data_IF_546212042019
#
_entry.id   IF_546212042019
#
_cell.length_a   1.000
_cell.length_b   1.000
_cell.length_c   1.000
_cell.angle_alpha   90.00
_cell.angle_beta   90.00
_cell.angle_gamma   90.00
#
_symmetry.space_group_name_H-M   'P 1'
#
loop_
_entity.id
_entity.type
_entity.pdbx_description
1 polymer ?
#
# COMPACT_ATOMS: atom_id res chain seq x y z
N UNK A 1 42.39 10.56 -30.60
CA UNK A 1 42.71 10.97 -28.84
C UNK A 1 41.76 11.49 -28.60
N UNK A 2 40.20 11.81 -29.14
CA UNK A 2 39.03 12.14 -28.71
C UNK A 2 38.19 10.99 -27.91
N UNK A 3 38.62 9.98 -27.88
CA UNK A 3 37.96 8.60 -26.98
C UNK A 3 38.45 9.13 -25.46
N UNK A 4 39.55 9.17 -24.72
CA UNK A 4 39.97 9.32 -23.33
C UNK A 4 39.16 10.10 -22.52
N UNK A 5 38.55 11.64 -23.41
CA UNK A 5 37.98 12.35 -22.46
C UNK A 5 36.18 12.64 -21.59
N UNK A 6 36.09 11.36 -23.06
CA UNK A 6 34.84 11.05 -22.33
C UNK A 6 34.52 10.23 -21.11
N UNK A 7 35.20 9.15 -21.14
CA UNK A 7 35.33 8.01 -20.03
C UNK A 7 35.86 8.69 -19.03
N UNK A 8 36.74 9.96 -18.83
CA UNK A 8 36.98 10.66 -17.51
C UNK A 8 35.78 11.10 -17.06
N UNK A 9 35.39 11.89 -17.79
CA UNK A 9 34.15 12.93 -17.73
C UNK A 9 32.71 11.83 -17.21
N UNK A 10 32.45 10.85 -17.87
CA UNK A 10 31.85 9.63 -17.24
C UNK A 10 31.89 9.24 -15.79
N UNK A 11 33.30 9.08 -15.71
CA UNK A 11 33.98 8.75 -13.99
C UNK A 11 33.35 9.63 -13.11
N UNK A 12 34.08 10.91 -13.55
CA UNK A 12 33.58 11.93 -12.50
C UNK A 12 32.67 12.47 -12.12
N UNK A 13 31.41 12.01 -13.09
CA UNK A 13 29.95 12.52 -12.70
C UNK A 13 29.28 11.63 -11.74
N UNK A 14 30.05 9.97 -12.28
CA UNK A 14 29.54 8.82 -11.11
C UNK A 14 29.58 9.10 -10.03
N UNK A 15 31.39 8.95 -9.59
CA UNK A 15 31.92 9.24 -8.75
C UNK A 15 31.40 10.71 -8.14
N UNK A 16 30.99 11.64 -8.59
CA UNK A 16 30.44 12.30 -7.78
C UNK A 16 28.82 12.66 -7.04
N UNK A 17 28.23 11.58 -8.52
CA UNK A 17 26.92 11.40 -7.77
C UNK A 17 26.89 10.54 -6.35
N UNK A 18 27.76 9.21 -6.66
CA UNK A 18 27.99 8.50 -5.65
C UNK A 18 28.62 9.30 -4.41
N UNK A 19 29.19 10.02 -4.26
CA UNK A 19 29.39 11.00 -3.39
C UNK A 19 28.50 11.76 -2.40
N UNK A 20 27.57 12.37 -3.51
CA UNK A 20 26.65 12.89 -2.94
C UNK A 20 25.27 12.38 -2.47
N UNK A 21 25.31 11.30 -2.65
CA UNK A 21 24.41 10.18 -2.19
C UNK A 21 25.07 9.53 -0.79
N UNK A 22 25.95 9.30 -0.47
CA UNK A 22 26.52 9.07 0.21
C UNK A 22 26.47 10.05 1.83
N UNK A 23 26.73 11.40 1.08
CA UNK A 23 26.80 12.21 2.17
C UNK A 23 25.20 12.32 2.51
N UNK A 24 24.14 12.27 1.80
CA UNK A 24 22.85 12.49 2.22
C UNK A 24 22.62 11.27 3.04
N UNK A 25 22.71 10.20 2.63
CA UNK A 25 22.79 8.87 3.57
C UNK A 25 23.27 8.95 4.38
N UNK A 26 24.59 9.29 4.89
CA UNK A 26 25.01 9.95 6.42
C UNK A 26 24.36 10.48 7.03
N UNK A 27 23.92 11.67 6.43
CA UNK A 27 22.99 12.99 7.53
C UNK A 27 21.71 12.62 7.58
N UNK A 28 20.95 11.71 7.25
CA UNK A 28 19.87 10.76 7.10
C UNK A 28 20.14 10.27 9.01
N UNK A 29 21.21 9.00 8.47
CA UNK A 29 21.50 8.45 10.06
C UNK A 29 21.82 9.27 10.82
N UNK A 30 22.55 10.34 11.11
CA UNK A 30 23.58 11.16 11.82
C UNK A 30 21.54 12.02 12.81
N UNK A 31 20.34 12.18 11.66
CA UNK A 31 19.15 12.58 12.20
C UNK A 31 18.87 12.02 13.67
N UNK A 32 17.99 12.82 14.43
CA UNK A 32 17.49 12.03 16.17
C UNK A 32 16.82 10.84 15.87
N UNK A 33 15.49 11.07 14.84
CA UNK A 33 14.62 10.19 14.77
C UNK A 33 15.31 9.11 13.91
N UNK A 34 15.87 8.77 13.01
CA UNK A 34 16.62 7.46 12.49
C UNK A 34 17.59 7.18 13.73
N UNK A 35 18.53 7.55 14.42
CA UNK A 35 19.22 7.01 15.69
C UNK A 35 17.95 6.62 16.65
N UNK A 36 17.17 7.19 16.76
CA UNK A 36 16.08 6.34 17.81
C UNK A 36 15.48 5.08 16.77
N UNK A 37 15.22 5.13 15.82
CA UNK A 37 14.54 3.65 14.69
C UNK A 37 15.86 2.91 14.98
N UNK A 38 17.20 3.52 14.78
CA UNK A 38 17.87 2.32 15.23
C UNK A 38 18.59 1.19 15.97
N UNK A 39 18.54 2.35 17.30
CA UNK A 39 18.60 1.75 18.81
C UNK A 39 17.25 0.53 19.20
N UNK A 40 16.05 0.71 18.33
CA UNK A 40 15.42 -0.19 18.29
C UNK A 40 14.67 -1.67 17.66
N UNK A 41 16.23 -2.03 16.79
CA UNK A 41 16.06 -2.37 15.70
C UNK A 41 15.80 -3.91 16.39
N UNK A 42 16.77 -3.95 17.36
CA UNK A 42 16.90 -5.56 17.91
C UNK A 42 15.36 -5.78 18.67
N UNK A 43 14.42 -4.73 18.91
CA UNK A 43 13.33 -4.75 19.82
C UNK A 43 12.32 -5.04 18.41
N UNK A 44 12.25 -4.20 17.83
CA UNK A 44 11.64 -4.92 16.22
C UNK A 44 11.62 -5.82 15.63
N UNK A 45 12.72 -6.33 15.25
CA UNK A 45 13.23 -7.47 15.01
C UNK A 45 12.30 -8.85 16.02
N UNK A 46 12.80 -8.85 17.35
CA UNK A 46 11.99 -9.71 18.17
C UNK A 46 10.72 -9.74 18.09
N UNK A 47 10.16 -8.43 18.18
CA UNK A 47 8.53 -8.45 17.95
C UNK A 47 8.14 -8.99 16.60
N UNK A 48 9.00 -9.21 15.76
CA UNK A 48 8.14 -9.63 14.26
C UNK A 48 8.52 -11.19 14.29
N UNK A 49 9.52 -11.46 15.04
CA UNK A 49 9.73 -13.30 14.92
C UNK A 49 8.92 -13.73 15.81
N UNK A 50 8.17 -13.12 16.94
CA UNK A 50 7.56 -13.51 17.65
C UNK A 50 6.15 -13.74 16.82
N UNK A 51 5.49 -12.97 16.23
CA UNK A 51 4.75 -12.73 15.30
C UNK A 51 4.63 -13.74 13.99
N UNK A 52 6.03 -13.92 13.88
CA UNK A 52 5.75 -14.69 12.45
C UNK A 52 5.36 -16.17 13.33
N UNK A 53 6.23 -16.20 14.74
CA UNK A 53 5.92 -17.62 15.02
C UNK A 53 4.73 -17.95 15.44
N UNK A 54 3.67 -17.05 15.86
CA UNK A 54 2.55 -17.20 15.93
C UNK A 54 1.47 -17.26 14.66
N UNK A 55 2.18 -16.60 13.76
CA UNK A 55 1.50 -16.95 12.40
C UNK A 55 1.14 -18.62 11.63
N UNK A 56 2.84 -18.70 11.60
CA UNK A 56 3.27 -20.53 11.53
C UNK A 56 2.46 -21.76 12.39
N UNK A 57 2.72 -21.35 13.92
CA UNK A 57 1.51 -21.70 14.76
C UNK A 57 0.19 -22.03 14.93
N UNK A 58 -0.54 -20.76 14.52
CA UNK A 58 -2.11 -21.09 13.97
C UNK A 58 -2.60 -21.85 12.82
N UNK A 59 -1.41 -22.41 12.22
CA UNK A 59 -1.82 -23.57 10.30
C UNK A 59 -2.43 -24.89 10.84
N UNK A 60 -3.20 -25.23 10.66
CA UNK A 60 -3.62 -26.54 10.13
C UNK A 60 -2.48 -27.69 9.99
N UNK A 61 -2.54 -28.96 11.50
CA UNK A 61 -1.76 -29.67 11.24
C UNK A 61 -1.71 -30.39 10.15
N UNK A 62 -0.60 -31.14 9.37
CA UNK A 62 -0.38 -31.85 8.45
C UNK A 62 0.27 -31.65 6.77
N UNK A 63 0.32 -32.65 6.16
CA UNK A 63 1.66 -32.34 5.62
C UNK A 63 0.45 -31.31 3.96
N UNK A 64 -0.97 -31.71 3.56
CA UNK A 64 -1.83 -30.81 3.14
C UNK A 64 -1.28 -29.29 2.87
N UNK A 65 -1.32 -28.56 4.29
CA UNK A 65 -1.50 -27.42 4.98
C UNK A 65 0.34 -27.07 4.71
N UNK A 66 1.06 -28.49 4.89
CA UNK A 66 2.67 -27.98 4.66
C UNK A 66 2.80 -27.80 3.72
N UNK A 67 2.74 -28.53 2.40
CA UNK A 67 2.47 -28.42 1.02
C UNK A 67 1.67 -27.06 0.03
N UNK A 68 0.06 -26.82 0.49
CA UNK A 68 -0.71 -25.77 -0.19
C UNK A 68 -0.41 -24.83 0.75
N UNK A 69 -0.16 -24.48 1.98
CA UNK A 69 -1.01 -23.48 2.90
C UNK A 69 -2.35 -23.90 3.33
N UNK A 70 -2.69 -22.76 4.34
CA UNK A 70 -4.08 -22.42 4.78
C UNK A 70 -4.99 -22.26 3.64
N UNK A 71 -4.71 -21.31 2.78
CA UNK A 71 -5.15 -20.78 1.45
C UNK A 71 -5.57 -19.28 1.68
N UNK A 72 -5.14 -18.51 0.59
CA UNK A 72 -5.15 -17.15 0.56
C UNK A 72 -6.43 -16.46 1.43
N UNK A 73 -6.24 -15.57 1.70
CA UNK A 73 -7.02 -15.01 2.71
C UNK A 73 -7.49 -15.29 4.19
N UNK A 74 -6.79 -16.64 4.24
CA UNK A 74 -7.57 -17.25 5.58
C UNK A 74 -6.81 -17.12 6.97
N UNK A 75 -5.53 -15.84 7.14
CA UNK A 75 -5.01 -15.20 7.64
C UNK A 75 -5.09 -14.77 8.86
N UNK A 76 -6.48 -13.22 8.67
CA UNK A 76 -7.58 -12.70 9.87
C UNK A 76 -8.19 -13.32 10.51
N UNK A 77 -8.99 -14.41 9.61
CA UNK A 77 -10.02 -15.46 10.59
C UNK A 77 -9.33 -16.14 11.30
N UNK A 78 -8.12 -16.85 11.11
CA UNK A 78 -7.15 -17.86 11.88
C UNK A 78 -6.47 -17.46 13.11
N UNK A 79 -6.20 -15.92 12.75
CA UNK A 79 -5.77 -15.14 14.22
C UNK A 79 -6.89 -14.61 14.65
N UNK A 80 -7.96 -14.39 14.83
CA UNK A 80 -8.93 -14.01 15.67
C UNK A 80 -9.02 -15.12 16.20
N UNK A 81 -9.57 -16.45 16.07
CA UNK A 81 -9.89 -17.63 16.50
C UNK A 81 -8.45 -18.61 17.56
N UNK A 82 -7.10 -18.52 16.67
CA UNK A 82 -5.94 -18.87 16.58
C UNK A 82 -5.08 -18.96 17.60
N UNK A 83 -4.75 -17.12 17.18
CA UNK A 83 -3.57 -16.85 17.75
C UNK A 83 -3.67 -16.52 18.82
N UNK A 84 -2.48 -16.37 19.81
CA UNK A 84 -1.98 -15.65 21.16
C UNK A 84 -1.83 -14.09 21.24
N UNK A 85 -1.86 -13.56 20.20
CA UNK A 85 -2.20 -12.00 20.03
C UNK A 85 -3.02 -11.46 19.87
N UNK A 86 -3.43 -10.11 20.53
CA UNK A 86 -4.60 -9.34 20.94
C UNK A 86 -5.87 -9.85 19.39
N UNK A 87 -6.46 -9.78 19.47
CA UNK A 87 -7.40 -10.10 19.08
C UNK A 87 -7.98 -8.89 18.20
N UNK A 88 -8.57 -9.02 16.57
CA UNK A 88 -9.23 -7.64 16.23
C UNK A 88 -11.05 -7.75 16.81
N UNK A 89 -11.24 -6.34 16.80
CA UNK A 89 -12.46 -5.97 16.59
C UNK A 89 -13.02 -6.23 16.04
N UNK A 90 -14.37 -7.24 16.00
CA UNK A 90 -15.56 -7.25 14.75
C UNK A 90 -16.26 -6.56 14.72
N UNK A 91 -17.01 -6.32 13.60
CA UNK A 91 -17.91 -5.26 13.56
C UNK A 91 -19.38 -6.00 12.34
N UNK A 92 -20.06 -6.13 12.38
CA UNK A 92 -21.53 -6.56 11.60
C UNK A 92 -22.39 -5.83 11.56
N UNK A 93 -23.06 -5.55 10.31
CA UNK A 93 -24.46 -4.56 10.28
C UNK A 93 -25.36 -6.22 10.52
N UNK A 94 -25.99 -5.67 11.60
CA UNK A 94 -27.61 -6.70 11.77
C UNK A 94 -28.72 -6.28 11.34
N UNK A 95 -29.73 -6.67 11.15
CA UNK A 95 -30.87 -6.28 11.26
C UNK A 95 -32.02 -6.78 12.41
N UNK A 96 -33.45 -6.07 12.75
CA UNK A 96 -33.88 -6.61 13.97
C UNK A 96 -35.31 -5.71 13.11
N UNK A 97 -36.24 -6.43 12.96
CA UNK A 97 -38.10 -5.63 12.54
C UNK A 97 -37.64 -4.80 11.25
N UNK A 98 -36.55 -5.21 10.58
CA UNK A 98 -36.31 -4.61 9.17
C UNK A 98 -35.27 -3.23 9.08
N UNK A 99 -34.94 -2.75 10.62
CA UNK A 99 -34.30 -1.83 10.66
C UNK A 99 -32.76 -2.37 10.79
N UNK A 100 -31.89 -1.66 10.14
CA UNK A 100 -30.27 -2.03 10.18
C UNK A 100 -29.28 -1.30 10.76
N UNK A 101 -28.68 -1.80 11.72
CA UNK A 101 -27.44 -1.26 12.43
C UNK A 101 -26.17 -1.81 12.53
N UNK A 102 -25.22 -0.61 13.13
CA UNK A 102 -23.84 -1.26 13.60
C UNK A 102 -23.96 -1.80 14.83
N UNK A 103 -23.20 -2.86 15.00
CA UNK A 103 -22.85 -3.83 16.05
C UNK A 103 -21.27 -3.88 15.61
N UNK A 104 -20.29 -3.28 17.50
CA UNK A 104 -19.36 -4.00 16.87
C UNK A 104 -18.68 -4.31 18.39
N UNK A 105 -18.15 -5.83 18.08
CA UNK A 105 -17.55 -6.48 19.31
C UNK A 105 -16.21 -5.39 19.96
N UNK A 106 -15.71 -7.11 20.61
CA UNK A 106 -14.46 -6.30 21.55
C UNK A 106 -13.01 -6.82 20.87
N UNK A 107 -11.64 -6.30 21.12
CA UNK A 107 -10.86 -6.61 21.00
C UNK A 107 -10.15 -5.01 20.61
N UNK A 108 -8.64 -5.11 19.85
CA UNK A 108 -7.91 -3.78 19.66
C UNK A 108 -8.43 -3.28 18.89
N UNK A 109 -8.40 -2.09 18.87
CA UNK A 109 -9.45 -1.01 18.54
C UNK A 109 -9.37 -1.19 16.91
N UNK A 110 -10.71 -1.28 16.32
CA UNK A 110 -11.11 -1.09 14.77
C UNK A 110 -12.67 0.38 14.56
N UNK A 111 -11.96 1.02 13.70
CA UNK A 111 -12.87 1.96 14.11
C UNK A 111 -13.21 2.06 12.42
N UNK A 112 -14.55 2.31 12.54
CA UNK A 112 -15.61 2.63 11.89
C UNK A 112 -15.53 3.98 11.13
N UNK A 113 -15.04 4.41 9.75
CA UNK A 113 -14.86 5.89 9.75
C UNK A 113 -15.46 6.20 8.37
N UNK A 114 -16.23 7.25 8.48
CA UNK A 114 -16.45 8.61 7.05
C UNK A 114 -15.63 9.41 7.03
N UNK A 115 -15.14 9.73 5.93
CA UNK A 115 -14.48 11.33 5.33
C UNK A 115 -15.82 12.33 5.84
N UNK A 116 -15.52 13.40 6.30
CA UNK A 116 -16.41 14.30 6.80
C UNK A 116 -15.59 16.17 6.94
N UNK A 117 -15.93 17.09 5.96
CA UNK A 117 -15.33 17.88 6.12
C UNK A 117 -15.79 19.01 6.95
N UNK A 118 -14.86 19.94 8.18
CA UNK A 118 -14.93 20.15 9.18
C UNK A 118 -14.07 21.63 9.07
N UNK A 119 -14.20 22.71 9.74
CA UNK A 119 -13.96 23.56 9.81
C UNK A 119 -13.08 23.77 11.49
N UNK A 120 -11.68 24.60 11.40
CA UNK A 120 -11.26 24.50 13.18
C UNK A 120 -11.92 25.29 13.29
N UNK A 121 -12.03 25.27 15.36
CA UNK A 121 -12.32 26.31 16.18
C UNK A 121 -13.75 26.02 16.04
N UNK A 122 -15.04 25.40 15.43
CA UNK A 122 -16.11 25.27 15.73
C UNK A 122 -16.01 23.67 16.87
N UNK A 123 -17.66 23.97 17.35
CA UNK A 123 -18.32 22.56 18.08
C UNK A 123 -19.14 22.16 17.55
N UNK A 124 -18.92 20.76 17.05
CA UNK A 124 -19.60 19.92 16.33
C UNK A 124 -20.57 18.58 17.47
N UNK A 125 -21.80 18.82 17.44
CA UNK A 125 -22.66 17.59 18.49
C UNK A 125 -23.09 16.27 17.39
N UNK A 126 -22.54 15.43 17.63
CA UNK A 126 -22.83 13.58 17.76
C UNK A 126 -23.69 13.60 18.10
N UNK A 127 -24.96 13.14 17.70
CA UNK A 127 -25.88 12.83 17.77
C UNK A 127 -26.24 11.22 17.50
N UNK A 128 -26.56 10.20 18.52
CA UNK A 128 -26.57 8.60 18.33
C UNK A 128 -27.07 7.77 19.07
N UNK A 129 -28.00 6.85 18.57
CA UNK A 129 -28.91 5.80 18.83
C UNK A 129 -27.81 4.84 19.87
N UNK A 130 -27.44 4.38 20.88
CA UNK A 130 -26.58 3.46 21.25
C UNK A 130 -27.80 2.39 21.57
N UNK A 131 -27.40 1.12 21.70
CA UNK A 131 -27.39 -0.32 22.97
C UNK A 131 -26.51 -1.14 23.12
N UNK A 132 -26.23 -0.96 24.52
CA UNK A 132 -25.51 -1.97 25.15
C UNK A 132 -25.86 -3.31 25.57
N UNK A 133 -25.99 -4.37 25.21
CA UNK A 133 -26.27 -5.77 25.72
C UNK A 133 -25.99 -6.49 26.61
N UNK A 134 -24.84 -5.79 27.43
CA UNK A 134 -24.17 -6.53 28.78
C UNK A 134 -23.69 -4.52 29.37
N UNK A 135 -23.49 -4.96 30.48
CA UNK A 135 -23.09 -3.66 31.32
C UNK A 135 -21.45 -3.00 31.02
N UNK A 136 -20.88 -2.29 31.64
CA UNK A 136 -19.94 -1.43 31.22
C UNK A 136 -19.80 -1.20 30.00
N UNK A 137 -20.30 -0.69 29.03
CA UNK A 137 -20.87 -0.28 27.52
C UNK A 137 -19.91 1.10 27.63
N UNK A 138 -19.19 1.23 26.13
CA UNK A 138 -18.67 2.16 26.08
C UNK A 138 -18.40 2.61 24.36
N UNK A 139 -18.42 3.75 23.59
CA UNK A 139 -18.46 4.03 22.40
C UNK A 139 -17.94 4.97 22.30
N UNK A 140 -16.70 5.24 21.75
CA UNK A 140 -16.02 6.41 21.86
C UNK A 140 -16.18 6.96 20.12
N UNK A 141 -16.45 8.28 19.82
CA UNK A 141 -16.58 9.18 18.55
C UNK A 141 -15.45 10.21 18.68
N UNK A 142 -15.20 10.13 17.35
CA UNK A 142 -13.75 11.10 17.09
C UNK A 142 -13.79 11.23 15.96
N UNK A 143 -13.08 12.66 15.92
CA UNK A 143 -12.59 13.35 14.35
C UNK A 143 -10.79 13.41 14.69
N UNK A 144 -10.52 12.89 13.48
CA UNK A 144 -9.05 12.30 13.35
C UNK A 144 -8.67 13.04 12.00
N UNK A 145 -7.41 13.66 11.68
CA UNK A 145 -6.88 13.84 10.47
C UNK A 145 -6.00 12.70 10.07
N UNK A 146 -6.56 12.07 9.13
CA UNK A 146 -5.53 10.76 8.96
C UNK A 146 -5.80 10.94 7.08
N UNK A 147 -4.72 10.13 6.48
CA UNK A 147 -4.24 10.22 5.27
C UNK A 147 -4.61 8.64 4.54
N UNK A 148 -4.36 7.87 5.57
CA UNK A 148 -4.21 6.60 5.43
C UNK A 148 -4.90 5.38 6.33
N UNK A 149 -3.83 5.27 7.48
CA UNK A 149 -4.00 4.22 8.49
C UNK A 149 -3.84 5.23 10.10
N UNK A 150 -2.53 6.00 9.76
CA UNK A 150 -2.26 6.76 11.10
C UNK A 150 -3.49 7.94 11.48
N UNK A 151 -3.67 7.92 12.80
CA UNK A 151 -4.42 9.11 12.99
C UNK A 151 -3.27 10.13 13.47
N UNK A 152 -3.41 11.37 12.65
CA UNK A 152 -2.76 12.56 13.33
C UNK A 152 -3.58 13.08 14.38
N UNK A 153 -3.92 14.36 14.31
CA UNK A 153 -4.54 15.38 15.53
C UNK A 153 -5.85 14.94 15.29
N UNK A 154 -6.20 14.61 16.78
CA UNK A 154 -7.60 13.64 17.19
C UNK A 154 -8.42 14.57 17.60
N UNK A 155 -9.57 14.68 18.10
CA UNK A 155 -10.55 14.98 19.26
C UNK A 155 -11.70 13.92 19.20
N UNK A 156 -11.74 13.36 20.53
CA UNK A 156 -12.54 12.54 21.09
C UNK A 156 -14.03 12.60 21.88
N UNK A 157 -14.43 12.07 22.00
CA UNK A 157 -16.10 11.81 23.06
C UNK A 157 -16.49 10.27 23.34
N UNK A 158 -16.78 10.16 24.55
CA UNK A 158 -17.37 8.82 24.43
C UNK A 158 -18.60 8.57 25.57
N UNK A 159 -19.79 8.19 25.22
CA UNK A 159 -20.53 7.73 25.42
C UNK A 159 -20.45 6.26 26.12
N UNK A 160 -20.89 5.93 27.45
CA UNK A 160 -20.91 4.90 28.64
C UNK A 160 -22.32 4.82 28.65
N UNK A 161 -22.32 3.08 29.35
CA UNK A 161 -23.46 2.97 29.99
C UNK A 161 -23.11 1.80 31.06
N UNK A 162 -23.21 2.37 32.47
CA UNK A 162 -23.06 1.73 33.92
C UNK A 162 -23.91 0.33 33.56
N UNK A 163 -24.79 0.37 33.17
CA UNK A 163 -26.07 -1.07 32.89
C UNK A 163 -26.20 -1.41 31.87
N UNK A 164 -26.17 -2.71 31.22
CA UNK A 164 -26.69 -3.29 30.38
C UNK A 164 -28.25 -3.33 30.32
N UNK A 165 -28.93 -3.75 29.09
CA UNK A 165 -30.08 -3.25 28.75
C UNK A 165 -30.14 -3.78 27.07
N UNK A 166 -31.43 -4.23 26.38
CA UNK A 166 -32.30 -4.16 25.50
C UNK A 166 -32.69 -2.94 24.42
N UNK A 167 -32.93 -2.02 25.42
CA UNK A 167 -33.40 -0.56 24.92
C UNK A 167 -32.58 0.16 23.87
N UNK A 168 -32.86 0.69 23.03
CA UNK A 168 -31.70 1.71 22.75
C UNK A 168 -31.69 3.06 23.49
N UNK A 169 -30.82 3.93 23.53
CA UNK A 169 -30.58 5.19 24.62
C UNK A 169 -30.17 6.13 23.65
N UNK A 170 -30.57 7.38 23.40
CA UNK A 170 -29.90 8.38 22.36
C UNK A 170 -29.12 9.28 23.47
N UNK A 171 -28.20 9.75 22.58
CA UNK A 171 -26.85 10.08 23.56
C UNK A 171 -26.33 11.33 22.44
N UNK A 172 -25.89 12.34 22.81
CA UNK A 172 -25.34 13.28 22.43
C UNK A 172 -24.21 14.10 23.05
N UNK A 173 -22.66 14.02 22.28
CA UNK A 173 -21.52 14.37 22.25
C UNK A 173 -21.04 15.49 21.55
N UNK A 174 -20.35 16.34 22.65
CA UNK A 174 -19.84 17.40 21.82
C UNK A 174 -18.30 17.35 21.55
N UNK A 175 -17.51 16.93 20.30
CA UNK A 175 -16.68 17.82 19.39
C UNK A 175 -16.35 19.14 19.10
N UNK A 176 -15.37 19.48 20.05
CA UNK A 176 -14.41 20.68 19.93
C UNK A 176 -13.76 20.46 18.89
N UNK A 177 -13.86 20.92 17.51
CA UNK A 177 -12.35 20.60 16.39
C UNK A 177 -11.12 21.08 16.92
N UNK A 178 -11.31 21.89 17.83
CA UNK A 178 -9.85 23.12 17.68
C UNK A 178 -8.98 23.46 16.56
N UNK A 179 -7.64 22.33 16.29
CA UNK A 179 -6.47 22.77 15.13
C UNK A 179 -7.22 21.78 13.73
N UNK A 180 -8.19 21.01 13.99
CA UNK A 180 -8.26 19.88 13.02
C UNK A 180 -9.01 20.24 11.78
N UNK A 181 -8.82 20.00 10.22
CA UNK A 181 -9.31 20.46 9.40
C UNK A 181 -8.19 21.93 8.82
N UNK A 182 -7.68 22.89 9.85
CA UNK A 182 -6.61 23.66 9.56
C UNK A 182 -5.83 23.70 9.03
N UNK A 183 -5.69 22.62 8.55
CA UNK A 183 -4.07 22.25 7.60
C UNK A 183 -4.21 22.39 6.51
N UNK A 184 -3.33 23.83 6.18
CA UNK A 184 -3.24 24.26 5.09
C UNK A 184 -4.09 24.19 3.54
N UNK A 185 -2.63 24.65 2.52
CA UNK A 185 -3.46 24.24 1.27
C UNK A 185 -3.52 23.27 0.44
N UNK A 186 -3.79 22.63 -0.81
CA UNK A 186 -3.71 21.12 -1.23
C UNK A 186 -2.26 22.13 -1.39
N UNK A 187 -1.34 20.42 -1.50
CA UNK A 187 -1.51 19.72 -1.13
C UNK A 187 -1.35 18.87 0.36
N UNK A 188 -1.01 19.71 1.49
CA UNK A 188 -0.72 19.19 2.80
C UNK A 188 -2.05 18.89 3.53
N UNK A 189 -3.12 19.69 3.20
CA UNK A 189 -4.51 19.25 3.99
C UNK A 189 -4.50 17.54 3.83
N UNK A 190 -4.78 17.57 5.40
CA UNK A 190 -4.92 16.35 5.38
C UNK A 190 -6.13 16.51 6.00
N UNK A 191 -6.87 14.77 5.17
CA UNK A 191 -8.83 14.78 4.64
C UNK A 191 -9.11 14.44 6.64
N UNK A 192 -10.13 14.62 7.18
CA UNK A 192 -10.78 14.41 8.67
C UNK A 192 -11.74 13.51 8.30
N UNK A 193 -11.85 12.32 9.40
CA UNK A 193 -12.52 11.17 9.25
C UNK A 193 -13.10 11.59 10.27
N UNK A 194 -14.25 10.91 10.37
CA UNK A 194 -15.56 10.72 11.59
C UNK A 194 -15.15 9.14 11.89
N UNK A 195 -15.14 9.05 13.32
CA UNK A 195 -14.74 7.68 13.38
C UNK A 195 -15.16 6.72 14.79
N UNK A 196 -15.83 5.69 14.67
CA UNK A 196 -16.45 5.25 15.95
C UNK A 196 -15.31 3.63 15.96
N UNK A 197 -15.43 3.53 17.09
CA UNK A 197 -14.52 2.68 17.79
C UNK A 197 -15.24 2.25 19.41
N UNK A 198 -15.55 0.50 19.62
CA UNK A 198 -15.76 -0.42 21.28
C UNK A 198 -14.68 0.73 22.05
N UNK A 199 -15.07 1.41 22.82
CA UNK A 199 -14.13 1.58 23.74
C UNK A 199 -14.07 1.14 25.40
N UNK A 200 -15.17 -0.24 24.75
CA UNK A 200 -15.55 -1.37 26.31
C UNK A 200 -14.86 -2.73 26.05
N UNK A 201 -15.17 -3.52 27.22
CA UNK A 201 -15.04 -4.76 27.06
C UNK A 201 -16.24 -5.69 27.03
N UNK A 202 -17.40 -4.88 26.04
CA UNK A 202 -18.60 -5.50 25.91
C UNK A 202 -18.82 -4.83 24.50
N UNK A 203 -19.74 -5.97 24.19
CA UNK A 203 -20.04 -5.44 22.55
C UNK A 203 -21.05 -4.17 22.78
N UNK A 204 -21.40 -3.63 21.38
CA UNK A 204 -21.85 -2.38 21.44
C UNK A 204 -22.62 -2.31 20.07
N UNK A 205 -24.12 -1.69 20.35
CA UNK A 205 -24.84 -1.36 18.83
C UNK A 205 -24.96 0.23 18.74
N UNK A 206 -24.73 0.35 17.58
CA UNK A 206 -24.98 1.79 17.13
C UNK A 206 -26.21 2.33 16.32
N UNK A 207 -26.86 3.00 16.36
CA UNK A 207 -27.86 2.94 15.22
C UNK A 207 -27.99 4.97 14.85
N UNK A 208 -28.55 5.65 14.10
CA UNK A 208 -28.73 6.79 14.35
C UNK A 208 -27.83 8.17 13.66
N UNK A 209 -26.72 7.60 13.44
CA UNK A 209 -25.47 8.68 13.78
C UNK A 209 -26.29 9.86 13.03
N UNK A 210 -25.51 11.57 13.46
CA UNK A 210 -25.47 12.48 12.87
C UNK A 210 -24.27 13.04 13.76
N UNK A 211 -23.45 13.14 12.85
CA UNK A 211 -22.64 14.94 12.84
C UNK A 211 -23.50 16.05 12.47
N UNK A 212 -23.14 16.97 13.15
CA UNK A 212 -24.39 18.22 13.29
C UNK A 212 -23.31 19.63 13.11
N UNK A 213 -23.33 20.30 12.39
CA UNK A 213 -22.38 21.75 12.64
C UNK A 213 -22.75 22.33 14.01
N UNK A 214 -21.99 23.82 14.20
CA UNK A 214 -23.27 24.82 15.02
C UNK A 214 -24.38 25.25 14.70
N UNK A 215 -24.52 25.19 13.33
CA UNK A 215 -26.14 25.59 12.77
C UNK A 215 -26.85 24.90 12.19
N UNK A 216 -26.78 23.46 12.50
CA UNK A 216 -27.58 22.14 12.57
C UNK A 216 -27.62 21.29 11.29
N UNK A 217 -26.52 21.76 10.42
CA UNK A 217 -26.58 20.65 9.32
C UNK A 217 -25.87 19.68 9.52
N UNK A 218 -26.37 18.78 9.01
CA UNK A 218 -26.22 16.90 8.83
C UNK A 218 -24.73 16.95 7.99
N UNK A 219 -23.27 16.59 8.80
CA UNK A 219 -21.89 16.07 7.83
C UNK A 219 -22.11 15.16 7.66
N UNK A 220 -22.50 13.46 8.55
CA UNK A 220 -22.29 12.28 8.63
C UNK A 220 -23.58 11.89 7.42
N UNK A 221 -23.38 10.95 6.83
CA UNK A 221 -24.21 9.79 5.37
C UNK A 221 -24.35 8.60 5.93
N UNK A 222 -25.85 8.44 5.62
CA UNK A 222 -25.82 6.43 6.06
C UNK A 222 -25.64 6.44 7.22
N UNK A 223 -25.50 7.52 8.57
CA UNK A 223 -25.75 7.05 10.37
C UNK A 223 -26.89 6.09 10.37
N UNK A 224 -27.79 5.88 9.78
CA UNK A 224 -29.00 4.97 10.14
C UNK A 224 -28.31 3.59 9.74
N UNK A 225 -27.37 3.49 8.90
CA UNK A 225 -26.97 1.94 7.87
C UNK A 225 -27.70 1.82 6.94
N UNK A 226 -29.06 2.36 6.79
CA UNK A 226 -30.00 1.71 5.63
C UNK A 226 -29.81 0.95 4.56
N UNK A 227 -28.36 2.20 4.05
CA UNK A 227 -27.87 1.66 2.77
C UNK A 227 -26.54 0.85 2.88
N UNK A 228 -26.68 0.27 4.30
CA UNK A 228 -25.40 -0.65 4.82
C UNK A 228 -24.21 -0.20 4.97
N UNK A 229 -23.35 -0.49 4.84
CA UNK A 229 -21.84 0.43 4.92
C UNK A 229 -21.33 1.90 3.52
N UNK A 230 -22.03 1.63 3.09
CA UNK A 230 -22.16 3.20 2.06
C UNK A 230 -21.59 4.16 2.60
N UNK A 231 -20.41 4.52 2.33
CA UNK A 231 -19.23 5.71 3.06
C UNK A 231 -18.52 5.49 3.92
N UNK A 232 -18.77 4.19 5.14
CA UNK A 232 -18.43 3.94 6.30
C UNK A 232 -17.34 2.56 5.93
N UNK A 233 -15.79 2.79 6.17
CA UNK A 233 -15.20 2.16 6.01
C UNK A 233 -14.20 1.88 7.02
N UNK A 234 -13.75 0.25 7.40
CA UNK A 234 -13.05 0.22 8.35
C UNK A 234 -11.38 0.15 8.43
N UNK A 235 -10.78 1.17 9.75
CA UNK A 235 -9.24 1.03 9.37
C UNK A 235 -8.75 0.29 11.01
N UNK A 236 -7.73 0.14 10.83
CA UNK A 236 -7.33 -0.41 12.06
C UNK A 236 -5.82 0.63 12.59
N UNK A 237 -5.52 1.14 13.65
CA UNK A 237 -4.26 1.37 14.27
C UNK A 237 -3.14 -0.03 13.87
N UNK A 238 -3.56 -1.00 14.83
CA UNK A 238 -2.51 -2.72 14.76
C UNK A 238 -3.16 -3.18 13.97
N UNK A 239 -2.38 -3.46 13.13
CA UNK A 239 -2.50 -4.27 11.87
C UNK A 239 -1.99 -5.89 12.42
N UNK A 240 -1.03 -6.05 13.24
CA UNK A 240 -1.10 -7.50 13.61
C UNK A 240 -2.14 -8.49 13.11
N UNK A 241 -3.52 -8.66 13.14
CA UNK A 241 -4.20 -9.64 12.97
C UNK A 241 -4.29 -9.17 11.43
N UNK A 242 -3.86 -8.73 11.09
CA UNK A 242 -5.01 -8.38 9.50
C UNK A 242 -3.39 -9.13 8.42
N UNK A 243 -2.37 -9.05 8.69
CA UNK A 243 -1.31 -9.84 8.07
C UNK A 243 -0.19 -10.15 8.68
N UNK A 244 0.37 -11.00 7.92
CA UNK A 244 1.88 -11.30 8.24
C UNK A 244 2.92 -10.09 7.91
N UNK A 245 3.88 -9.85 9.11
CA UNK A 245 4.64 -8.88 9.03
C UNK A 245 6.33 -9.60 7.76
N UNK A 246 6.25 -10.52 7.27
CA UNK A 246 7.11 -11.22 6.16
C UNK A 246 6.65 -12.02 5.14
N UNK A 247 6.94 -11.16 4.01
CA UNK A 247 6.52 -11.70 2.82
C UNK A 247 6.59 -13.82 2.69
N UNK A 248 7.73 -13.93 3.26
CA UNK A 248 8.36 -15.45 2.85
C UNK A 248 7.32 -15.80 3.81
N UNK A 249 6.74 -16.15 4.81
CA UNK A 249 6.01 -16.29 6.13
C UNK A 249 4.83 -16.26 5.89
N UNK A 250 4.23 -15.05 4.97
CA UNK A 250 3.04 -14.93 4.69
C UNK A 250 2.61 -15.75 3.43
N UNK A 251 3.49 -16.27 2.24
CA UNK A 251 3.49 -17.03 1.25
C UNK A 251 3.41 -18.48 2.30
N UNK A 252 4.27 -18.97 3.09
CA UNK A 252 3.99 -20.22 3.78
C UNK A 252 2.41 -20.48 4.22
N UNK A 253 2.25 -19.42 4.96
CA UNK A 253 0.79 -19.50 5.33
C UNK A 253 -0.34 -19.44 4.86
N UNK A 254 -0.41 -19.05 3.91
CA UNK A 254 -0.97 -18.90 2.73
C UNK A 254 -1.12 -20.52 1.77
N UNK A 255 0.11 -20.14 1.51
CA UNK A 255 0.55 -20.93 -0.48
C UNK A 255 1.36 -22.71 0.44
N UNK A 256 1.79 -22.43 1.75
CA UNK A 256 2.57 -23.53 1.59
C UNK A 256 4.26 -23.37 0.97
N UNK A 257 4.85 -24.23 1.21
CA UNK A 257 6.28 -24.74 0.33
C UNK A 257 6.11 -25.24 -0.73
N UNK A 258 5.08 -25.40 -1.44
CA UNK A 258 4.98 -24.86 -3.22
C UNK A 258 4.76 -23.82 -3.40
N UNK A 259 4.12 -23.34 -2.70
CA UNK A 259 4.00 -21.62 -2.83
C UNK A 259 5.62 -20.73 -2.95
N UNK A 260 5.88 -20.79 -1.88
CA UNK A 260 6.78 -20.36 -1.35
C UNK A 260 8.44 -20.56 -2.86
N UNK A 261 8.35 -22.10 -2.63
CA UNK A 261 9.23 -22.42 -4.00
C UNK A 261 9.16 -22.04 -5.46
N UNK A 262 7.79 -22.08 -5.61
CA UNK A 262 7.35 -21.19 -7.01
C UNK A 262 7.51 -19.70 -7.31
N UNK A 263 7.45 -19.20 -5.76
CA UNK A 263 7.96 -17.90 -5.66
C UNK A 263 9.73 -17.64 -5.52
N UNK A 264 10.11 -17.98 -4.92
CA UNK A 264 11.15 -18.41 -4.95
C UNK A 264 12.52 -18.87 -6.30
N UNK A 265 11.72 -19.52 -6.97
CA UNK A 265 12.59 -19.98 -8.63
C UNK A 265 11.74 -18.70 -9.52
N UNK A 266 10.51 -17.73 -9.48
CA UNK A 266 10.33 -17.01 -9.91
C UNK A 266 11.34 -15.89 -10.08
N UNK A 267 11.41 -15.07 -8.93
CA UNK A 267 12.22 -14.20 -8.38
C UNK A 267 14.11 -14.90 -8.89
N UNK A 268 14.61 -15.75 -8.42
CA UNK A 268 15.85 -16.29 -8.23
C UNK A 268 16.20 -16.12 -10.61
N UNK A 269 14.95 -16.37 -11.09
CA UNK A 269 15.27 -16.71 -12.23
C UNK A 269 15.29 -15.15 -12.98
N UNK A 270 14.18 -14.19 -12.01
CA UNK A 270 14.11 -12.52 -12.73
C UNK A 270 15.42 -12.01 -12.28
N UNK A 271 15.98 -11.96 -11.12
CA UNK A 271 17.06 -11.63 -10.53
C UNK A 271 18.24 -12.21 -11.42
N UNK A 272 18.24 -13.25 -11.70
CA UNK A 272 19.43 -13.77 -12.61
C UNK A 272 19.60 -13.61 -14.05
N UNK A 273 18.53 -12.97 -15.08
CA UNK A 273 18.32 -12.62 -15.87
C UNK A 273 18.60 -10.77 -16.15
N UNK A 274 18.01 -10.58 -14.74
CA UNK A 274 18.40 -8.96 -14.71
C UNK A 274 19.88 -8.72 -14.45
N UNK A 275 20.34 -9.23 -13.59
CA UNK A 275 22.08 -9.24 -13.09
C UNK A 275 22.75 -9.77 -14.53
N UNK A 276 22.37 -10.81 -15.47
CA UNK A 276 23.39 -10.82 -16.31
C UNK A 276 23.14 -9.42 -17.63
N UNK A 277 21.72 -9.22 -17.59
CA UNK A 277 21.84 -8.04 -18.84
C UNK A 277 22.33 -6.75 -18.01
N UNK A 278 22.49 -6.25 -16.56
CA UNK A 278 23.30 -5.47 -16.30
C UNK A 278 24.35 -5.45 -16.26
N UNK A 279 25.06 -6.53 -16.14
CA UNK A 279 26.62 -6.70 -16.87
C UNK A 279 27.13 -7.25 -17.64
N UNK A 280 25.99 -7.09 -18.66
CA UNK A 280 26.20 -6.60 -20.65
C UNK A 280 25.83 -5.57 -20.51
N UNK A 281 26.58 -4.48 -19.66
CA UNK A 281 25.91 -2.91 -19.71
C UNK A 281 24.96 -2.37 -20.06
N UNK A 282 23.28 -2.81 -19.59
CA UNK A 282 22.59 -2.51 -20.06
C UNK A 282 21.70 -1.49 -18.38
N UNK A 283 21.91 -0.05 -18.99
CA UNK A 283 21.26 0.51 -17.63
C UNK A 283 19.67 0.32 -17.18
N UNK A 284 19.23 0.39 -17.75
CA UNK A 284 17.79 0.17 -17.55
C UNK A 284 17.60 -1.67 -16.61
N UNK A 285 18.17 -2.44 -16.95
CA UNK A 285 18.62 -3.41 -16.20
C UNK A 285 19.38 -3.17 -15.01
N UNK A 286 20.19 -2.64 -15.35
CA UNK A 286 21.06 -2.58 -14.07
C UNK A 286 19.79 -1.50 -12.90
N UNK A 287 19.39 -0.63 -13.04
CA UNK A 287 18.13 0.04 -12.38
C UNK A 287 16.81 -0.96 -12.08
N UNK A 288 16.30 -1.94 -12.97
CA UNK A 288 15.34 -2.64 -12.29
C UNK A 288 16.16 -4.15 -11.77
N UNK A 289 17.34 -4.10 -11.34
CA UNK A 289 17.77 -5.09 -10.41
C UNK A 289 17.88 -4.60 -9.53
N UNK A 290 18.61 -3.13 -9.26
CA UNK A 290 18.25 -2.25 -7.77
C UNK A 290 17.60 -2.48 -7.94
N UNK A 291 16.23 -2.02 -8.18
CA UNK A 291 14.72 -1.81 -7.81
C UNK A 291 13.60 -3.26 -7.10
N UNK A 292 14.63 -4.18 -7.90
CA UNK A 292 13.80 -5.71 -7.62
C UNK A 292 14.48 -6.07 -6.29
N UNK A 293 15.88 -6.08 -5.99
CA UNK A 293 16.64 -6.41 -5.01
C UNK A 293 15.87 -5.04 -4.01
N UNK A 294 16.15 -4.30 -4.06
CA UNK A 294 15.14 -3.30 -2.71
C UNK A 294 14.09 -3.85 -2.03
N UNK A 295 13.02 -3.94 -3.17
CA UNK A 295 11.79 -4.50 -2.93
C UNK A 295 12.01 -6.08 -2.11
N UNK A 296 12.67 -6.87 -2.67
CA UNK A 296 12.58 -8.15 -2.27
C UNK A 296 13.50 -8.29 -0.75
N UNK A 297 14.26 -6.94 -0.34
CA UNK A 297 14.57 -6.97 0.76
C UNK A 297 13.69 -6.32 1.72
N UNK A 298 12.79 -5.43 1.51
CA UNK A 298 11.73 -4.96 2.39
C UNK A 298 10.49 -6.14 2.67
N UNK A 299 10.58 -7.53 1.64
CA UNK A 299 9.43 -8.05 1.86
C UNK A 299 10.24 -9.69 2.64
N UNK A 300 11.19 -9.23 2.93
CA UNK A 300 11.41 -10.27 3.80
C UNK A 300 10.97 -9.88 5.72
N UNK A 301 10.77 -8.75 5.60
CA UNK A 301 10.19 -7.66 7.11
C UNK A 301 8.82 -7.60 6.80
N UNK A 302 8.33 -7.63 5.60
CA UNK A 302 6.97 -6.76 5.50
C UNK A 302 6.31 -7.68 4.28
N UNK A 303 5.15 -7.58 4.41
CA UNK A 303 4.54 -8.47 3.44
C UNK A 303 3.80 -7.19 2.05
N UNK A 304 4.62 -7.35 0.92
CA UNK A 304 4.07 -6.47 -0.04
C UNK A 304 3.11 -6.67 -1.39
N UNK A 305 2.88 -7.98 -0.95
CA UNK A 305 1.45 -8.77 -1.85
C UNK A 305 0.27 -8.41 -1.25
N UNK A 306 -0.29 -8.07 -0.37
CA UNK A 306 -1.21 -7.63 0.28
C UNK A 306 -1.97 -6.55 -0.54
N UNK A 307 -1.73 -6.17 -1.34
CA UNK A 307 -2.26 -4.41 -1.92
C UNK A 307 -2.21 -5.23 -3.45
N UNK A 308 -2.73 -5.42 -4.21
CA UNK A 308 -2.63 -5.73 -5.45
C UNK A 308 -2.17 -4.84 -6.51
N UNK A 309 -1.99 -3.18 -6.41
CA UNK A 309 -0.66 -2.31 -6.74
C UNK A 309 0.53 -2.96 -6.84
N UNK A 310 1.22 -2.97 -5.97
CA UNK A 310 2.38 -3.47 -5.20
C UNK A 310 2.84 -4.81 -5.74
N UNK A 311 2.00 -5.79 -5.76
CA UNK A 311 2.01 -6.83 -6.04
C UNK A 311 1.89 -6.96 -7.72
N UNK A 312 1.33 -6.07 -8.31
CA UNK A 312 1.36 -5.28 -9.61
C UNK A 312 2.55 -4.88 -10.14
N UNK A 313 3.25 -3.96 -9.53
CA UNK A 313 4.30 -3.44 -9.35
C UNK A 313 5.61 -4.55 -9.11
N UNK A 314 5.83 -5.33 -8.47
CA UNK A 314 6.79 -6.26 -8.71
C UNK A 314 6.98 -7.42 -9.39
N UNK A 315 5.61 -7.68 -9.94
CA UNK A 315 5.54 -8.09 -10.98
C UNK A 315 6.03 -7.43 -12.52
N UNK A 316 5.48 -6.50 -12.48
CA UNK A 316 6.22 -5.82 -13.84
C UNK A 316 7.71 -5.42 -13.77
N UNK A 317 7.97 -5.49 -12.85
CA UNK A 317 9.77 -5.14 -12.29
C UNK A 317 10.36 -6.66 -12.90
N UNK A 318 9.72 -8.25 -12.49
CA UNK A 318 9.76 -9.42 -12.81
C UNK A 318 9.94 -9.11 -14.21
N UNK A 319 8.94 -8.56 -15.01
CA UNK A 319 8.66 -8.71 -16.43
C UNK A 319 9.84 -7.85 -16.94
N UNK A 320 10.25 -7.17 -16.98
CA UNK A 320 11.41 -6.42 -17.52
C UNK A 320 13.03 -7.37 -17.44
N UNK A 321 12.66 -8.20 -16.07
CA UNK A 321 13.87 -8.76 -16.44
C UNK A 321 13.63 -10.14 -17.28
N UNK A 322 12.65 -10.32 -17.77
CA UNK A 322 12.36 -11.47 -18.48
C UNK A 322 12.22 -10.82 -20.09
N UNK A 323 12.09 -9.73 -20.65
CA UNK A 323 11.96 -9.25 -22.09
C UNK A 323 12.56 -9.88 -23.02
N UNK A 324 12.55 -10.86 -24.05
CA UNK A 324 13.67 -11.28 -25.12
C UNK A 324 14.81 -9.93 -25.23
N UNK A 325 15.83 -10.53 -25.70
CA UNK A 325 17.22 -9.98 -26.27
C UNK A 325 16.27 -9.64 -27.75
N UNK A 326 15.90 -8.21 -28.20
CA UNK A 326 15.49 -8.13 -29.84
C UNK A 326 17.28 -8.45 -30.09
N UNK A 327 17.33 -9.38 -31.25
CA UNK A 327 18.84 -9.29 -32.07
C UNK A 327 18.72 -8.16 -32.18
N UNK A 328 20.47 -7.56 -31.90
CA UNK A 328 20.68 -6.26 -32.48
C UNK A 328 20.74 -6.68 -33.99
N UNK A 329 20.09 -6.18 -34.97
CA UNK A 329 19.89 -6.67 -35.94
C UNK A 329 21.48 -5.78 -36.51
N UNK A 330 22.17 -6.39 -37.02
CA UNK A 330 23.26 -5.56 -37.60
C UNK A 330 23.12 -5.20 -38.51
N UNK A 331 23.40 -3.78 -38.78
CA UNK A 331 23.24 -3.05 -40.10
C UNK A 331 24.38 -3.36 -40.97
N UNK A 332 24.46 -4.71 -41.53
CA UNK A 332 25.10 -5.17 -42.36
C UNK A 332 25.50 -3.80 -43.22
N UNK A 333 26.40 -3.33 -43.29
CA UNK A 333 27.10 -1.88 -43.85
C UNK A 333 27.65 -3.13 -45.35
N UNK A 334 26.78 -2.92 -46.21
CA UNK A 334 26.94 -3.45 -47.46
C UNK A 334 28.08 -1.90 -47.85
N UNK A 335 30.12 -2.45 -47.72
CA UNK A 335 30.40 -1.76 -48.92
C UNK A 335 29.76 -2.12 -50.56
N UNK A 336 29.22 -1.32 -51.23
CA UNK A 336 28.98 -1.48 -51.96
C UNK A 336 30.46 -0.54 -52.76
N UNK A 337 31.52 -1.10 -53.14
CA UNK A 337 32.54 -0.12 -53.84
C UNK A 337 31.94 0.51 -54.82
N UNK A 338 32.59 2.03 -55.10
CA UNK A 338 32.09 2.49 -56.64
C UNK A 338 33.23 1.93 -57.36
N UNK A 339 32.53 1.39 -58.48
CA UNK A 339 33.21 0.79 -59.31
C UNK A 339 33.56 2.46 -60.46
N UNK A 340 34.50 2.19 -60.52
CA UNK A 340 35.79 2.63 -61.68
C UNK A 340 35.28 2.97 -62.58
N UNK A 341 34.66 4.26 -63.04
CA UNK A 341 34.64 4.45 -64.78
C UNK A 341 35.87 3.99 -65.09
N UNK A 342 35.65 4.11 -66.55
CA UNK A 342 36.59 3.84 -67.66
C UNK A 342 35.70 4.38 -69.13
N UNK A 343 36.07 5.20 -69.65
CA UNK A 343 35.26 6.08 -70.30
C UNK A 343 35.81 4.75 -72.02
N UNK A 344 34.80 5.10 -72.66
CA UNK A 344 35.40 5.58 -74.53
C UNK A 344 33.87 5.75 -74.76
N UNK A 345 34.22 6.99 -75.90
CA UNK A 345 32.81 7.03 -76.82
C UNK A 345 32.81 6.18 -77.72
N UNK A 346 31.32 6.66 -78.34
CA UNK A 346 31.18 6.68 -79.47
C UNK A 346 29.86 7.15 -79.80
N UNK A 347 29.50 8.10 -80.87
CA UNK A 347 28.22 8.11 -81.36
C UNK A 347 26.73 7.57 -81.89
N UNK A 348 25.93 7.97 -81.64
CA UNK A 348 25.11 8.18 -82.87
C UNK A 348 23.62 8.62 -82.49
N UNK A 349 23.51 10.05 -82.94
CA UNK A 349 21.94 10.63 -83.32
C UNK A 349 20.75 10.23 -83.00
N UNK A 350 19.72 11.58 -82.86
CA UNK A 350 18.50 11.67 -82.85
C UNK A 350 17.19 11.62 -82.05
N UNK A 351 16.51 12.44 -82.48
CA UNK A 351 15.20 12.47 -82.15
C UNK A 351 14.21 12.43 -80.82
N UNK A 352 14.13 14.15 -80.37
CA UNK A 352 12.66 14.36 -80.38
C UNK A 352 11.91 14.32 -78.91
N UNK A 353 11.55 15.69 -78.45
CA UNK A 353 10.14 15.38 -77.86
C UNK A 353 10.37 15.56 -76.40
N UNK A 354 10.14 16.50 -75.84
CA UNK A 354 9.44 16.78 -74.68
C UNK A 354 7.79 17.45 -75.04
N UNK A 355 7.03 16.99 -73.99
CA UNK A 355 6.27 17.74 -73.15
C UNK A 355 5.36 16.75 -72.20
N UNK A 356 4.42 17.44 -71.09
CA UNK A 356 5.24 17.35 -69.78
C UNK A 356 3.87 17.03 -68.85
N UNK A 357 4.62 17.16 -67.35
CA UNK A 357 3.40 17.81 -66.15
C UNK A 357 2.17 17.13 -66.08
N UNK A 358 1.78 16.56 -65.07
CA UNK A 358 0.50 16.17 -64.52
C UNK A 358 0.45 15.52 -62.63
N UNK A 359 0.87 16.31 -61.55
CA UNK A 359 -0.01 16.77 -60.81
C UNK A 359 -0.78 15.58 -60.08
N UNK A 360 -0.97 15.55 -59.31
CA UNK A 360 -1.97 15.00 -58.34
C UNK A 360 -3.03 13.76 -58.03
N UNK A 361 -2.89 12.90 -57.05
CA UNK A 361 -3.37 12.71 -55.86
C UNK A 361 -2.87 12.11 -54.60
#
# INVERSE_FOLDING_TARGET
MLRHGGEHRIVVLTAMQTGIFAAKFLRICSAANTQERLSRVATDLAVRQAHWADALAMRDPGLITDLLGMGIGRFPDTHYWRSSEARATSYRLLSEQGNRFLRLGTGTAMYTEQFVTIEPGLRYVVQLDLRFPQADGGVAVSLCEKWLLTSGRCVAATATAAQGGSEWQRHELQLASGEIGGGGSWPTRRPVKLSLHNASASRVEIDNLRLLTPDGQQLATNGDFSSGLDRWFFTVDLDLPWHVWSMPVAIVFDLGWLGLTAFAALFALALTRTLRRALGGGPLAGAALAALTGVLVIATVDTVIDTPRFLLLLLLLTCIGWAPRKPRRQLRRSNRSPTRASSSDSAATSGGRVPPLGTSL
#
